data_IF_509236767226
#
_entry.id   IF_509236767226
#
_cell.length_a   1.000
_cell.length_b   1.000
_cell.length_c   1.000
_cell.angle_alpha   90.00
_cell.angle_beta   90.00
_cell.angle_gamma   90.00
#
_symmetry.space_group_name_H-M   'P 1'
#
loop_
_entity.id
_entity.type
_entity.pdbx_description
1 polymer ?
#
# COMPACT_ATOMS: atom_id res chain seq x y z
N UNK A 1 -38.39 0.68 46.45
CA UNK A 1 -37.12 1.88 46.96
C UNK A 1 -36.76 1.43 45.56
N UNK A 2 -36.49 2.14 44.63
CA UNK A 2 -35.78 3.00 43.80
C UNK A 2 -35.08 2.92 43.02
N UNK A 3 -36.03 3.32 41.80
CA UNK A 3 -35.12 2.46 40.11
C UNK A 3 -33.94 4.27 39.77
N UNK A 4 -32.90 3.78 39.54
CA UNK A 4 -31.97 5.04 39.70
C UNK A 4 -32.04 5.19 37.59
N UNK A 5 -32.51 5.73 37.20
CA UNK A 5 -32.38 6.33 35.60
C UNK A 5 -31.52 7.27 35.47
N UNK A 6 -30.36 6.34 34.75
CA UNK A 6 -29.03 7.34 34.52
C UNK A 6 -29.80 7.59 33.14
N UNK A 7 -29.62 9.61 32.76
CA UNK A 7 -29.51 10.09 31.65
C UNK A 7 -28.53 9.68 30.63
N UNK A 8 -28.53 9.24 29.35
CA UNK A 8 -27.47 9.65 28.90
C UNK A 8 -27.93 11.61 28.14
N UNK A 9 -26.62 12.16 28.51
CA UNK A 9 -26.56 13.45 27.53
C UNK A 9 -26.37 13.23 25.79
N UNK A 10 -26.92 13.64 24.98
CA UNK A 10 -26.11 13.48 23.54
C UNK A 10 -25.41 14.71 23.21
N UNK A 11 -24.16 14.47 23.17
CA UNK A 11 -23.13 15.18 22.77
C UNK A 11 -23.35 15.44 21.23
N UNK A 12 -24.04 16.70 20.36
CA UNK A 12 -23.43 16.55 19.05
C UNK A 12 -21.82 16.59 18.89
N UNK A 13 -21.59 15.88 18.08
CA UNK A 13 -20.19 15.98 17.49
C UNK A 13 -20.98 16.97 16.02
N UNK A 14 -20.15 18.18 15.87
CA UNK A 14 -19.81 19.08 14.37
C UNK A 14 -19.14 18.19 13.69
N UNK A 15 -19.96 17.85 12.36
CA UNK A 15 -19.22 17.54 11.25
C UNK A 15 -18.52 18.87 10.48
N UNK A 16 -17.61 18.25 10.91
CA UNK A 16 -16.04 19.14 10.10
C UNK A 16 -15.67 18.68 8.53
N UNK A 17 -17.04 18.59 7.83
CA UNK A 17 -16.20 18.08 6.60
C UNK A 17 -16.22 19.24 5.39
N UNK A 18 -15.86 20.41 5.14
CA UNK A 18 -15.79 21.26 4.60
C UNK A 18 -14.74 21.73 4.00
N UNK A 19 -14.47 21.76 2.77
CA UNK A 19 -13.17 22.38 1.84
C UNK A 19 -12.26 21.65 1.45
N UNK A 20 -12.03 19.72 0.76
CA UNK A 20 -11.19 19.80 0.14
C UNK A 20 -11.52 19.98 -1.26
N UNK A 21 -11.78 21.12 -2.11
CA UNK A 21 -12.18 21.25 -3.09
C UNK A 21 -11.71 22.61 -3.47
N UNK A 22 -10.38 22.98 -4.19
CA UNK A 22 -9.82 23.96 -5.14
C UNK A 22 -8.38 23.59 -5.38
N UNK A 23 -8.77 22.80 -7.29
CA UNK A 23 -7.73 23.01 -7.81
C UNK A 23 -8.02 24.72 -8.30
N UNK A 24 -6.57 25.18 -7.67
CA UNK A 24 -6.34 26.42 -8.42
C UNK A 24 -5.75 25.96 -9.73
N UNK A 25 -5.72 26.50 -11.01
CA UNK A 25 -4.89 26.29 -12.28
C UNK A 25 -4.21 27.39 -12.21
N UNK A 26 -2.72 27.02 -12.12
CA UNK A 26 -1.80 27.95 -12.72
C UNK A 26 -1.73 29.21 -13.68
N UNK A 27 -2.17 30.26 -13.79
CA UNK A 27 -1.73 31.26 -14.45
C UNK A 27 -0.32 31.11 -15.25
N UNK A 28 -0.21 31.36 -16.65
CA UNK A 28 1.13 31.58 -17.25
C UNK A 28 1.27 33.45 -17.33
N UNK A 29 2.96 33.18 -16.48
CA UNK A 29 3.35 34.70 -16.80
C UNK A 29 3.82 34.71 -18.38
N UNK A 30 3.84 36.29 -18.30
CA UNK A 30 4.06 37.03 -19.97
C UNK A 30 5.50 36.21 -20.31
N UNK A 31 5.57 35.76 -21.66
CA UNK A 31 6.43 35.42 -22.33
C UNK A 31 8.16 35.58 -22.60
N UNK A 32 8.99 35.37 -22.78
CA UNK A 32 10.31 35.87 -22.94
C UNK A 32 10.80 35.00 -24.24
N UNK A 33 11.28 35.76 -25.37
CA UNK A 33 11.86 35.54 -26.72
C UNK A 33 12.64 34.86 -26.78
N UNK A 34 12.71 34.36 -28.13
CA UNK A 34 13.96 33.22 -28.25
C UNK A 34 15.14 33.46 -28.61
N UNK A 35 16.01 33.18 -28.04
CA UNK A 35 17.21 33.30 -29.32
C UNK A 35 17.68 32.67 -30.56
N UNK A 36 18.06 33.00 -31.24
CA UNK A 36 18.29 32.49 -33.08
C UNK A 36 19.71 31.35 -33.13
N UNK A 37 19.52 30.17 -33.54
CA UNK A 37 19.73 29.96 -34.84
C UNK A 37 21.48 29.54 -34.81
N UNK A 38 21.77 28.18 -34.59
CA UNK A 38 22.84 27.30 -34.90
C UNK A 38 22.61 25.93 -35.96
N UNK A 39 22.95 25.86 -36.61
CA UNK A 39 23.10 24.18 -37.60
C UNK A 39 24.15 23.81 -37.12
N UNK A 40 24.36 22.17 -36.88
CA UNK A 40 24.71 21.48 -36.75
C UNK A 40 24.78 19.97 -36.46
N UNK A 41 24.96 19.10 -37.44
CA UNK A 41 24.11 18.02 -37.25
C UNK A 41 25.25 17.11 -37.12
N UNK A 42 25.42 16.42 -36.09
CA UNK A 42 26.45 15.33 -35.80
C UNK A 42 25.63 13.83 -35.31
N UNK A 43 25.55 12.66 -36.13
CA UNK A 43 25.08 11.46 -35.32
C UNK A 43 26.07 11.04 -34.04
N UNK A 44 25.34 10.54 -32.84
CA UNK A 44 25.91 9.72 -31.97
C UNK A 44 25.14 8.33 -31.85
N UNK A 45 25.79 7.67 -31.81
CA UNK A 45 25.39 6.51 -30.98
C UNK A 45 24.54 6.51 -29.80
N UNK A 46 23.41 5.21 -29.66
CA UNK A 46 22.73 5.11 -27.92
C UNK A 46 23.91 5.47 -26.71
N UNK A 47 24.48 6.66 -25.95
CA UNK A 47 24.99 6.81 -24.78
C UNK A 47 23.98 6.17 -23.57
N UNK A 48 24.90 4.94 -23.13
CA UNK A 48 23.89 4.29 -21.72
C UNK A 48 24.67 5.59 -20.67
N UNK A 49 23.37 6.20 -20.69
CA UNK A 49 23.52 7.27 -19.80
C UNK A 49 23.62 7.23 -18.34
N UNK A 50 24.55 6.10 -17.70
CA UNK A 50 24.16 6.24 -15.92
C UNK A 50 24.16 7.85 -15.59
N UNK A 51 23.39 8.30 -15.41
CA UNK A 51 23.22 9.87 -14.83
C UNK A 51 22.62 9.65 -13.17
N UNK A 52 24.04 10.01 -12.81
CA UNK A 52 24.42 9.85 -11.32
C UNK A 52 23.36 11.00 -11.35
N UNK A 53 22.41 11.47 -10.78
CA UNK A 53 21.50 12.52 -10.16
C UNK A 53 21.90 12.22 -8.24
N UNK A 54 22.30 12.77 -7.71
CA UNK A 54 22.30 12.90 -6.12
C UNK A 54 21.34 12.79 -5.52
N UNK A 55 20.43 11.96 -4.77
CA UNK A 55 19.55 11.83 -3.81
C UNK A 55 19.29 10.80 -3.09
N UNK A 56 19.94 10.33 -1.98
CA UNK A 56 20.02 9.20 -1.24
C UNK A 56 20.25 8.15 -1.77
N UNK A 57 20.82 7.48 -2.13
CA UNK A 57 20.85 5.69 -2.02
C UNK A 57 20.94 4.89 -0.73
N UNK A 58 20.31 5.20 0.02
CA UNK A 58 20.07 4.62 1.24
C UNK A 58 18.68 4.60 1.47
N UNK A 59 17.72 4.82 0.70
CA UNK A 59 16.47 4.42 1.41
C UNK A 59 15.58 3.73 0.43
N UNK A 60 15.71 3.35 -0.21
CA UNK A 60 14.58 2.94 -1.18
C UNK A 60 14.43 1.01 -0.80
N UNK A 61 13.74 0.58 -0.74
CA UNK A 61 13.39 -0.92 -0.38
C UNK A 61 13.14 -1.84 -1.62
N UNK A 62 12.53 -1.29 -2.56
CA UNK A 62 12.62 -1.66 -3.83
C UNK A 62 12.53 -0.61 -4.79
N UNK A 63 13.25 -0.90 -6.12
CA UNK A 63 13.11 -0.07 -7.51
C UNK A 63 12.16 -0.83 -8.53
N UNK A 64 11.71 -0.54 -8.99
CA UNK A 64 11.11 -1.33 -10.22
C UNK A 64 10.77 -0.28 -11.43
N UNK A 65 11.52 -0.68 -12.81
CA UNK A 65 11.56 -0.34 -13.40
C UNK A 65 11.00 -0.49 -14.96
N UNK A 66 10.01 -0.37 -15.51
CA UNK A 66 9.49 -1.15 -17.19
C UNK A 66 8.91 -0.37 -18.04
N UNK A 67 10.08 -0.28 -19.09
CA UNK A 67 10.59 0.35 -20.16
C UNK A 67 9.94 -0.24 -21.81
N UNK A 68 8.97 0.28 -22.58
CA UNK A 68 8.42 0.04 -23.96
C UNK A 68 8.37 1.03 -24.43
N UNK A 69 8.68 0.90 -25.99
CA UNK A 69 9.25 1.89 -26.73
C UNK A 69 10.02 3.06 -26.49
N UNK A 70 10.39 4.35 -27.23
CA UNK A 70 10.68 5.03 -27.28
C UNK A 70 10.01 6.48 -27.09
N UNK A 71 9.59 6.76 -25.76
CA UNK A 71 8.69 7.57 -24.63
C UNK A 71 8.73 9.21 -25.50
N UNK A 72 10.53 9.00 -25.36
CA UNK A 72 10.90 10.75 -25.30
C UNK A 72 10.73 11.07 -27.15
N UNK A 73 11.28 10.21 -27.79
CA UNK A 73 10.79 10.46 -29.20
C UNK A 73 9.50 10.71 -29.39
N UNK A 74 8.28 10.21 -28.85
CA UNK A 74 6.89 10.59 -29.12
C UNK A 74 6.80 11.52 -28.30
N UNK A 75 7.33 12.51 -27.37
CA UNK A 75 6.95 13.47 -26.69
C UNK A 75 7.84 14.56 -27.64
N UNK A 76 8.61 14.46 -28.35
CA UNK A 76 9.25 15.44 -29.30
C UNK A 76 8.56 15.59 -30.35
N UNK A 77 7.76 14.63 -30.80
CA UNK A 77 6.87 14.97 -32.09
C UNK A 77 6.19 16.55 -31.71
N UNK A 78 6.36 17.16 -33.06
CA UNK A 78 5.51 18.51 -33.11
C UNK A 78 3.65 18.28 -33.14
N UNK A 79 3.38 17.06 -33.61
CA UNK A 79 2.02 17.01 -33.46
C UNK A 79 1.74 16.03 -31.82
N UNK A 80 2.07 16.42 -30.92
CA UNK A 80 2.13 15.93 -29.50
C UNK A 80 1.96 17.27 -28.73
N UNK A 81 0.43 16.89 -28.24
CA UNK A 81 -0.10 17.94 -26.81
C UNK A 81 0.87 17.14 -25.37
N UNK A 82 1.85 17.87 -24.87
CA UNK A 82 1.89 16.72 -23.41
C UNK A 82 0.89 17.30 -22.36
N UNK A 83 0.51 16.75 -21.38
CA UNK A 83 0.24 17.16 -20.34
C UNK A 83 0.62 16.16 -19.26
N UNK A 84 1.32 16.50 -17.84
CA UNK A 84 1.79 16.93 -16.63
C UNK A 84 1.40 16.84 -15.70
N UNK A 85 1.21 16.02 -14.66
CA UNK A 85 0.34 16.53 -13.34
C UNK A 85 1.23 15.22 -12.02
N UNK A 86 1.01 16.40 -10.93
CA UNK A 86 1.58 15.27 -9.90
C UNK A 86 0.33 14.91 -8.66
N UNK A 87 -0.05 13.85 -8.11
CA UNK A 87 -1.06 13.60 -7.41
C UNK A 87 -0.64 12.43 -6.51
N UNK A 88 -1.01 13.09 -5.45
CA UNK A 88 -0.81 11.89 -3.79
C UNK A 88 -2.31 11.45 -3.36
N UNK A 89 -1.91 10.39 -2.67
CA UNK A 89 -2.79 9.78 -1.59
C UNK A 89 -1.84 9.31 -0.93
N UNK A 90 -2.79 9.63 0.60
CA UNK A 90 -2.69 8.96 1.59
C UNK A 90 -2.73 7.54 1.87
N UNK A 91 -2.23 6.88 3.07
CA UNK A 91 -2.39 5.84 4.31
C UNK A 91 -3.61 6.04 4.02
N UNK A 92 -4.25 4.55 3.82
CA UNK A 92 -5.85 4.17 4.29
C UNK A 92 -5.76 2.65 4.61
N UNK A 93 -6.63 3.04 5.67
CA UNK A 93 -7.45 1.70 6.24
C UNK A 93 -8.61 0.85 5.46
N UNK A 94 -8.34 -0.60 5.58
CA UNK A 94 -9.36 -1.45 4.95
C UNK A 94 -10.69 -1.14 5.60
N UNK A 95 -10.51 -0.95 6.94
CA UNK A 95 -12.17 -0.84 7.87
C UNK A 95 -12.89 -1.93 7.64
N UNK A 96 -12.57 -3.81 7.65
CA UNK A 96 -13.49 -4.69 8.25
C UNK A 96 -14.24 -4.55 9.19
N UNK A 97 -15.04 -5.03 9.41
CA UNK A 97 -16.22 -4.44 10.63
C UNK A 97 -15.80 -5.93 11.15
N UNK A 98 -15.35 -6.44 11.12
CA UNK A 98 -14.71 -7.76 12.17
C UNK A 98 -13.17 -7.67 12.65
N UNK A 99 -12.21 -7.24 13.29
CA UNK A 99 -11.35 -7.23 13.86
C UNK A 99 -10.19 -8.04 13.52
N UNK A 100 -9.21 -8.30 13.07
CA UNK A 100 -8.27 -9.64 13.60
C UNK A 100 -8.49 -10.46 14.77
N UNK A 101 -8.08 -11.76 14.89
CA UNK A 101 -8.29 -12.65 15.13
C UNK A 101 -8.29 -13.48 15.38
N UNK A 102 -7.56 -14.48 16.06
CA UNK A 102 -6.78 -16.28 15.81
C UNK A 102 -6.82 -16.72 17.22
N UNK A 103 -7.18 -18.18 17.40
CA UNK A 103 -6.96 -19.24 18.31
C UNK A 103 -5.98 -20.20 18.39
N UNK A 104 -5.27 -20.18 18.55
CA UNK A 104 -3.95 -21.68 18.62
C UNK A 104 -4.21 -22.42 19.71
N UNK A 105 -3.93 -23.64 19.16
CA UNK A 105 -3.67 -24.92 20.15
C UNK A 105 -2.34 -25.68 19.45
N UNK A 106 -1.43 -25.27 20.32
CA UNK A 106 -0.44 -25.87 20.04
C UNK A 106 0.50 -27.34 20.87
N UNK A 107 1.34 -28.02 20.10
CA UNK A 107 1.41 -29.12 21.40
C UNK A 107 3.00 -29.06 20.86
N UNK A 108 3.73 -30.15 21.28
CA UNK A 108 5.50 -30.25 20.74
C UNK A 108 5.82 -30.21 19.74
N UNK A 109 4.91 -31.14 19.11
CA UNK A 109 5.00 -31.63 17.74
C UNK A 109 4.57 -31.29 16.25
N UNK A 110 2.94 -30.29 16.81
CA UNK A 110 2.07 -30.33 16.44
C UNK A 110 1.73 -28.63 16.28
N UNK A 111 0.70 -27.64 15.63
CA UNK A 111 0.07 -26.45 15.62
C UNK A 111 -1.28 -27.11 15.13
N UNK A 112 -2.69 -26.34 15.18
CA UNK A 112 -3.63 -26.08 14.63
C UNK A 112 -4.25 -24.59 15.38
N UNK A 113 -4.18 -23.68 14.13
CA UNK A 113 -4.92 -22.36 14.22
C UNK A 113 -5.81 -22.25 13.78
N UNK A 114 -7.27 -21.26 14.13
CA UNK A 114 -8.49 -20.82 13.76
C UNK A 114 -8.41 -19.49 13.95
N UNK A 115 -8.60 -19.06 12.77
CA UNK A 115 -8.96 -17.21 12.76
C UNK A 115 -9.95 -17.05 11.27
N UNK A 116 -10.07 -15.41 11.73
CA UNK A 116 -10.97 -14.80 10.49
C UNK A 116 -9.16 -13.88 9.53
N UNK A 117 -9.49 -14.57 8.20
CA UNK A 117 -8.29 -14.51 7.25
C UNK A 117 -8.29 -14.73 5.48
N UNK A 118 -7.67 -14.33 5.15
CA UNK A 118 -8.11 -14.49 3.53
C UNK A 118 -7.51 -15.55 2.67
N UNK A 119 -5.93 -16.05 3.55
CA UNK A 119 -4.86 -16.62 2.43
C UNK A 119 -4.22 -17.83 3.45
N UNK A 120 -5.41 -18.83 4.39
CA UNK A 120 -4.69 -19.76 4.85
C UNK A 120 -3.22 -20.12 4.83
N UNK A 121 -3.10 -20.42 3.51
CA UNK A 121 -1.43 -20.91 2.99
C UNK A 121 -0.40 -19.75 3.23
N UNK A 122 -0.36 -18.60 3.28
CA UNK A 122 0.67 -17.74 4.09
C UNK A 122 0.21 -17.88 5.26
N UNK A 123 -0.03 -17.89 6.38
CA UNK A 123 -0.61 -18.26 7.84
C UNK A 123 0.43 -19.79 8.22
N UNK A 124 0.08 -20.88 7.29
CA UNK A 124 0.71 -22.21 7.05
C UNK A 124 1.98 -22.17 6.80
N UNK A 125 2.26 -20.96 5.58
CA UNK A 125 4.07 -21.11 5.17
C UNK A 125 4.81 -20.10 7.04
N UNK A 126 4.23 -19.33 7.31
CA UNK A 126 4.41 -18.64 8.61
C UNK A 126 5.15 -19.42 9.68
N UNK A 127 4.59 -20.16 10.20
CA UNK A 127 3.95 -20.85 11.24
C UNK A 127 5.33 -21.90 11.18
N UNK A 128 5.18 -22.63 10.42
CA UNK A 128 6.31 -23.63 9.95
C UNK A 128 7.56 -23.04 10.65
N UNK A 129 8.51 -21.93 10.25
CA UNK A 129 9.14 -21.07 10.24
C UNK A 129 9.29 -20.59 12.37
N UNK A 130 8.43 -19.96 12.34
CA UNK A 130 8.12 -19.76 13.69
C UNK A 130 8.39 -20.88 15.23
N UNK A 131 7.71 -22.08 14.89
CA UNK A 131 7.63 -23.21 15.75
C UNK A 131 9.12 -23.97 15.84
N UNK A 132 9.51 -24.21 14.39
CA UNK A 132 10.44 -25.12 13.86
C UNK A 132 9.68 -26.48 13.56
N UNK A 133 8.50 -26.34 13.02
CA UNK A 133 7.68 -27.58 12.46
C UNK A 133 7.57 -27.56 11.47
N UNK A 134 7.45 -29.14 10.88
CA UNK A 134 7.57 -29.11 8.93
C UNK A 134 6.00 -28.67 8.91
N UNK A 135 5.89 -28.17 7.43
CA UNK A 135 4.64 -28.24 6.95
C UNK A 135 3.18 -28.99 7.09
N UNK A 136 3.60 -30.79 7.63
CA UNK A 136 2.88 -31.48 7.95
C UNK A 136 2.17 -31.26 9.02
N UNK A 137 2.73 -30.45 10.08
CA UNK A 137 2.33 -30.29 11.53
C UNK A 137 1.77 -28.81 12.05
N UNK A 138 1.82 -28.68 10.77
CA UNK A 138 0.47 -27.00 10.56
C UNK A 138 -0.44 -27.03 10.18
N UNK A 139 -1.43 -26.69 10.43
CA UNK A 139 -3.16 -26.79 10.45
C UNK A 139 -3.19 -25.46 10.59
N UNK A 140 -4.28 -24.85 9.65
CA UNK A 140 -4.69 -23.41 9.61
C UNK A 140 -6.21 -23.97 8.80
N UNK A 141 -7.01 -23.47 9.77
CA UNK A 141 -8.29 -23.16 9.44
C UNK A 141 -8.63 -21.58 9.72
N UNK A 142 -9.21 -21.61 8.72
CA UNK A 142 -10.58 -20.11 8.33
C UNK A 142 -11.60 -20.27 8.86
N UNK A 143 -11.99 -19.53 9.43
CA UNK A 143 -13.30 -19.07 10.41
C UNK A 143 -13.95 -18.53 9.65
N UNK A 144 -15.38 -18.65 9.07
CA UNK A 144 -16.56 -17.04 8.65
C UNK A 144 -15.63 -15.83 9.46
N UNK A 145 -15.48 -15.16 7.99
CA UNK A 145 -14.07 -13.89 7.43
C UNK A 145 -14.92 -12.89 7.13
N UNK A 146 -15.04 -11.98 8.86
CA UNK A 146 -16.21 -10.93 8.45
C UNK A 146 -15.67 -9.32 7.69
N UNK A 147 -15.31 -9.80 6.08
CA UNK A 147 -14.69 -8.92 5.92
C UNK A 147 -13.03 -9.19 5.92
N UNK A 148 -12.15 -8.43 4.92
CA UNK A 148 -10.85 -8.23 4.70
C UNK A 148 -10.00 -6.82 4.07
N UNK A 149 -10.35 -7.64 2.54
CA UNK A 149 -9.92 -5.84 1.75
C UNK A 149 -8.55 -6.12 1.34
N UNK A 150 -7.62 -6.94 1.69
CA UNK A 150 -6.78 -6.89 1.61
C UNK A 150 -5.77 -6.62 3.30
N UNK A 151 -6.34 -6.35 3.90
CA UNK A 151 -6.15 -6.11 5.47
C UNK A 151 -5.96 -7.69 6.52
N UNK A 152 -6.56 -8.64 5.68
CA UNK A 152 -6.19 -10.04 6.07
C UNK A 152 -5.53 -11.21 5.54
N UNK A 153 -4.59 -10.78 4.37
CA UNK A 153 -4.15 -11.59 3.47
C UNK A 153 -2.48 -11.87 4.10
N UNK A 154 -1.81 -10.78 4.61
CA UNK A 154 -0.44 -11.56 4.95
C UNK A 154 -0.46 -11.13 6.51
N UNK A 155 -1.18 -9.85 7.08
CA UNK A 155 -0.89 -9.58 8.55
C UNK A 155 -1.69 -10.92 9.32
N UNK A 156 -2.73 -11.68 8.84
CA UNK A 156 -2.83 -12.68 10.42
C UNK A 156 -1.71 -14.06 10.20
N UNK A 157 -0.54 -13.67 9.47
CA UNK A 157 0.55 -14.42 9.87
C UNK A 157 1.46 -13.93 11.18
N UNK A 158 1.26 -12.34 11.37
CA UNK A 158 1.77 -11.90 12.81
C UNK A 158 0.85 -12.51 14.13
N UNK A 159 -0.48 -12.65 13.88
CA UNK A 159 -1.29 -12.66 15.21
C UNK A 159 -1.54 -14.39 15.54
N UNK A 160 -1.17 -15.02 14.20
CA UNK A 160 -1.09 -16.54 14.30
C UNK A 160 0.31 -17.04 15.22
N UNK A 161 1.68 -16.20 14.64
CA UNK A 161 2.43 -16.64 15.27
C UNK A 161 2.53 -15.80 16.55
N UNK A 162 2.08 -15.04 16.88
CA UNK A 162 1.67 -14.65 18.57
C UNK A 162 1.02 -15.64 19.26
N UNK A 163 -0.41 -16.07 18.87
CA UNK A 163 -1.37 -17.17 19.71
C UNK A 163 -0.30 -18.63 19.32
N UNK A 164 0.15 -18.84 18.76
CA UNK A 164 0.85 -20.22 18.46
C UNK A 164 1.99 -20.35 19.42
N UNK A 165 2.93 -19.55 19.23
CA UNK A 165 3.90 -19.03 20.55
C UNK A 165 3.42 -19.16 21.78
N UNK A 166 2.67 -18.56 22.36
CA UNK A 166 1.82 -18.35 23.63
C UNK A 166 1.37 -19.89 23.66
N UNK A 167 0.54 -20.21 23.25
CA UNK A 167 -0.15 -21.89 23.74
C UNK A 167 0.94 -22.86 23.47
N UNK A 168 2.00 -22.61 22.85
CA UNK A 168 3.17 -23.71 22.83
C UNK A 168 3.84 -23.50 24.35
N UNK A 169 4.39 -22.25 24.92
CA UNK A 169 4.82 -21.71 26.19
C UNK A 169 4.12 -22.22 27.35
N UNK A 170 2.22 -22.08 26.98
CA UNK A 170 1.24 -22.19 28.33
C UNK A 170 1.19 -23.76 28.00
N UNK A 171 2.27 -24.55 27.82
CA UNK A 171 1.85 -26.29 27.74
C UNK A 171 0.75 -26.69 26.85
N UNK A 172 0.47 -25.79 25.51
CA UNK A 172 -0.60 -26.54 24.64
C UNK A 172 -2.05 -25.80 25.26
N UNK A 173 -2.26 -25.24 25.84
CA UNK A 173 -3.48 -24.42 26.35
C UNK A 173 -4.02 -23.81 25.29
N UNK A 174 -5.10 -23.88 24.68
CA UNK A 174 -5.70 -22.79 23.78
C UNK A 174 -5.72 -21.35 24.09
N UNK A 175 -5.03 -20.93 23.15
CA UNK A 175 -4.82 -19.07 23.44
C UNK A 175 -6.16 -18.39 22.11
N UNK A 176 -6.50 -17.76 22.67
CA UNK A 176 -7.38 -16.76 21.88
C UNK A 176 -6.57 -14.93 22.03
N UNK A 177 -6.77 -14.54 21.26
CA UNK A 177 -6.11 -13.42 20.60
C UNK A 177 -7.40 -12.46 19.64
N UNK A 178 -7.82 -11.32 20.37
CA UNK A 178 -8.49 -10.69 19.36
C UNK A 178 -8.42 -9.29 19.56
N UNK A 179 -8.00 -8.60 18.76
CA UNK A 179 -7.62 -7.27 18.66
C UNK A 179 -8.75 -6.13 18.85
N UNK A 180 -9.17 -5.27 19.82
CA UNK A 180 -9.67 -4.00 19.59
C UNK A 180 -9.78 -3.39 18.46
N UNK A 181 -10.73 -2.18 17.46
CA UNK A 181 -10.63 -2.08 16.57
C UNK A 181 -9.23 -0.60 16.83
N UNK A 182 -9.06 0.01 17.75
CA UNK A 182 -7.40 0.55 17.97
C UNK A 182 -6.53 0.13 17.80
N UNK A 183 -6.16 -1.47 18.54
CA UNK A 183 -5.06 -1.67 18.11
C UNK A 183 -4.99 -2.79 16.34
N UNK A 184 -6.45 -2.67 15.91
CA UNK A 184 -5.98 -3.54 14.87
C UNK A 184 -5.70 -2.55 13.67
N UNK A 185 -6.27 -1.29 14.13
CA UNK A 185 -5.81 0.02 13.19
C UNK A 185 -4.74 0.35 13.35
N UNK A 186 -3.89 0.17 14.49
CA UNK A 186 -1.94 0.87 14.87
C UNK A 186 -1.56 -0.48 14.02
N UNK A 187 -1.66 -1.56 14.43
CA UNK A 187 -0.95 -2.63 13.94
C UNK A 187 -0.91 -3.46 12.37
N UNK A 188 -1.71 -3.35 12.24
CA UNK A 188 -2.43 -3.69 10.35
C UNK A 188 -1.61 -2.52 9.50
N UNK A 189 -1.25 -3.66 8.21
CA UNK A 189 -1.02 -3.01 6.70
C UNK A 189 -1.91 -2.37 6.55
N UNK A 190 -1.37 -0.89 5.86
CA UNK A 190 -2.44 -0.23 5.20
C UNK A 190 -2.15 0.18 3.84
N UNK A 191 -3.01 0.51 2.62
CA UNK A 191 -2.57 1.41 1.97
C UNK A 191 -1.33 2.16 1.99
N UNK A 192 -0.34 2.15 1.09
CA UNK A 192 0.90 2.88 1.24
C UNK A 192 0.33 4.11 0.46
N UNK A 193 0.86 5.43 1.30
CA UNK A 193 0.95 6.75 1.02
C UNK A 193 1.58 6.69 -0.44
N UNK A 194 1.03 7.24 -1.52
CA UNK A 194 2.12 7.51 -2.96
C UNK A 194 1.97 8.88 -3.41
N UNK A 195 2.97 9.40 -3.50
CA UNK A 195 3.62 10.72 -5.15
C UNK A 195 3.70 9.91 -6.29
N UNK A 196 2.76 10.40 -7.27
CA UNK A 196 2.76 9.68 -8.23
C UNK A 196 2.59 11.12 -9.45
N UNK A 197 3.62 11.04 -10.52
CA UNK A 197 3.93 12.10 -11.37
C UNK A 197 3.79 11.61 -12.53
N UNK A 198 2.88 11.66 -13.69
CA UNK A 198 2.43 11.52 -14.72
C UNK A 198 2.56 12.40 -15.95
N UNK A 199 3.03 11.53 -16.76
CA UNK A 199 3.55 12.74 -18.30
C UNK A 199 2.64 11.95 -19.23
N UNK A 200 1.58 12.52 -19.97
CA UNK A 200 0.85 12.04 -21.05
C UNK A 200 1.46 12.52 -22.38
N UNK A 201 1.45 11.80 -23.28
CA UNK A 201 1.44 13.03 -24.30
C UNK A 201 0.52 12.03 -25.36
N UNK A 202 -0.27 13.30 -26.01
CA UNK A 202 -1.66 13.40 -26.69
C UNK A 202 -1.23 13.53 -28.12
N UNK A 203 -1.89 12.89 -29.13
CA UNK A 203 -2.06 13.74 -30.93
C UNK A 203 -3.38 14.55 -30.49
N UNK A 204 -3.28 15.72 -31.57
CA UNK A 204 -5.07 16.48 -31.42
C UNK A 204 -6.43 15.34 -31.41
N UNK A 205 -6.51 14.32 -31.90
CA UNK A 205 -7.44 13.84 -31.26
C UNK A 205 -7.84 12.87 -31.24
N UNK A 206 -6.38 12.95 -29.84
CA UNK A 206 -6.84 12.37 -28.46
C UNK A 206 -6.19 10.88 -28.31
N UNK A 207 -5.49 10.62 -29.54
CA UNK A 207 -4.37 9.33 -29.20
C UNK A 207 -3.93 9.72 -28.07
N UNK A 208 -3.23 8.94 -27.74
CA UNK A 208 -1.92 8.23 -26.63
C UNK A 208 -0.90 7.51 -27.37
N UNK A 209 0.23 8.37 -27.02
CA UNK A 209 1.41 8.41 -28.14
C UNK A 209 2.64 8.02 -26.97
N UNK A 210 2.63 8.56 -25.81
CA UNK A 210 3.52 8.14 -24.74
C UNK A 210 3.50 8.51 -23.41
N UNK A 211 3.38 7.62 -22.43
CA UNK A 211 3.45 7.42 -21.10
C UNK A 211 4.63 7.63 -19.75
N UNK A 212 5.14 8.60 -19.20
CA UNK A 212 6.02 8.08 -18.43
C UNK A 212 5.69 8.60 -16.73
N UNK A 213 5.43 7.55 -16.08
CA UNK A 213 5.01 7.21 -14.50
C UNK A 213 5.95 7.56 -13.46
N UNK A 214 5.90 7.96 -13.02
CA UNK A 214 6.69 7.87 -11.53
C UNK A 214 5.89 7.32 -10.38
N UNK A 215 5.64 6.68 -9.47
CA UNK A 215 4.95 6.20 -8.71
C UNK A 215 6.43 6.50 -7.50
N UNK A 216 6.32 7.07 -6.30
CA UNK A 216 6.64 6.99 -5.11
C UNK A 216 5.76 6.30 -4.13
N UNK A 217 5.99 5.40 -3.10
CA UNK A 217 5.32 4.90 -2.02
C UNK A 217 6.10 4.83 -0.63
N UNK A 218 5.70 5.08 0.28
CA UNK A 218 6.08 5.00 1.34
C UNK A 218 5.63 4.14 2.02
N UNK A 219 6.05 2.39 1.99
CA UNK A 219 6.30 1.66 2.65
C UNK A 219 6.12 1.66 4.47
N UNK A 220 6.48 2.20 4.64
CA UNK A 220 6.45 2.67 6.16
C UNK A 220 7.92 2.43 6.90
#
# INVERSE_FOLDING_TARGET
>A
MGRVRRRHREGRAGNQHRDADRVRPAVPGPGRDPPRGGTGRASRAPRQGTGREGGAAGRAFKRIGIDKGDVDAAFLRDDVIVVEGSWETGAQEQLYIEPQGMVAVATPDAVTVWGSLQCPYYVHKALGPVLGLPPEKVRVIQTVTGGGFGGKEEYPNVIAGHAALLSWKAGGRPVKLVYDRLEDMWATTKRHPSRTTIRSGFTKDGRLLGLHVTIEMDGG
#
